data_IF_271013428839
#
_entry.id   IF_271013428839
#
_cell.length_a   1.000
_cell.length_b   1.000
_cell.length_c   1.000
_cell.angle_alpha   90.00
_cell.angle_beta   90.00
_cell.angle_gamma   90.00
#
_symmetry.space_group_name_H-M   'P 1'
#
loop_
_entity.id
_entity.type
_entity.pdbx_description
1 polymer ?
#
# COMPACT_ATOMS: atom_id res chain seq x y z
N UNK A 1 9.88 16.43 32.75
CA UNK A 1 11.60 16.47 32.04
C UNK A 1 11.46 14.79 32.06
N UNK A 2 11.20 14.36 30.44
CA UNK A 2 11.29 13.29 30.39
C UNK A 2 11.74 12.69 29.25
N UNK A 3 13.36 12.45 28.96
CA UNK A 3 14.25 12.41 28.13
C UNK A 3 14.30 10.80 27.77
N UNK A 4 13.15 10.35 27.02
CA UNK A 4 13.25 9.32 25.83
C UNK A 4 13.40 9.45 24.85
N UNK A 5 14.43 9.12 24.27
CA UNK A 5 14.71 9.34 22.62
C UNK A 5 16.08 9.12 22.52
N UNK A 6 17.08 8.46 23.21
CA UNK A 6 18.42 8.37 22.99
C UNK A 6 19.06 7.10 23.33
N UNK A 7 18.51 6.22 22.90
CA UNK A 7 18.82 4.55 22.98
C UNK A 7 19.89 4.96 21.82
N UNK A 8 21.05 4.67 21.67
CA UNK A 8 21.93 4.43 20.77
C UNK A 8 21.34 3.53 19.55
N UNK A 9 21.51 4.10 18.23
CA UNK A 9 20.88 2.74 17.26
C UNK A 9 22.10 1.93 17.13
N UNK A 10 21.85 0.75 17.05
CA UNK A 10 22.92 -0.51 17.42
C UNK A 10 23.52 -0.12 15.70
N UNK A 11 24.58 -0.80 15.70
CA UNK A 11 25.69 -0.54 14.34
C UNK A 11 24.39 -2.28 13.80
N UNK A 12 24.05 -2.16 12.94
CA UNK A 12 23.22 -3.38 12.30
C UNK A 12 23.49 -3.87 10.79
N UNK A 13 23.83 -4.93 10.24
CA UNK A 13 24.58 -5.59 9.07
C UNK A 13 23.47 -5.69 7.95
N UNK A 14 23.91 -5.09 7.09
CA UNK A 14 23.15 -4.92 5.25
C UNK A 14 22.25 -6.16 5.21
N UNK A 15 22.24 -7.16 5.90
CA UNK A 15 21.67 -8.07 5.39
C UNK A 15 20.46 -8.40 6.88
N UNK A 16 20.65 -7.94 7.66
CA UNK A 16 19.83 -8.03 9.03
C UNK A 16 18.61 -6.99 8.53
N UNK A 17 17.22 -8.04 8.67
CA UNK A 17 15.97 -7.33 8.94
C UNK A 17 15.53 -7.06 10.08
N UNK A 18 15.57 -5.86 9.88
CA UNK A 18 15.01 -4.86 11.42
C UNK A 18 13.41 -4.47 10.99
N UNK A 19 12.74 -4.08 12.37
CA UNK A 19 11.70 -3.84 11.94
C UNK A 19 11.23 -2.43 12.70
N UNK A 20 10.85 -1.28 11.75
CA UNK A 20 10.91 0.06 12.08
C UNK A 20 9.54 0.38 13.25
N UNK A 21 9.75 1.24 13.94
CA UNK A 21 8.66 1.86 14.30
C UNK A 21 7.27 2.18 13.20
N UNK A 22 6.04 1.94 13.28
CA UNK A 22 5.41 1.69 11.96
C UNK A 22 4.66 0.35 11.44
N UNK A 23 5.78 -0.57 11.84
CA UNK A 23 5.19 -2.12 11.07
C UNK A 23 5.98 -2.41 9.79
N UNK A 24 6.82 -2.02 9.25
CA UNK A 24 7.62 -1.62 8.00
C UNK A 24 8.86 -2.49 8.32
N UNK A 25 9.38 -3.39 7.50
CA UNK A 25 10.00 -4.25 7.45
C UNK A 25 11.63 -3.78 6.60
N UNK A 26 12.93 -3.50 7.12
CA UNK A 26 13.62 -2.83 6.04
C UNK A 26 15.03 -3.96 6.55
N UNK A 27 15.44 -4.08 5.35
CA UNK A 27 16.75 -4.79 5.43
C UNK A 27 18.67 -3.71 4.80
N UNK A 28 19.25 -3.25 5.27
CA UNK A 28 19.97 -2.56 4.97
C UNK A 28 19.25 -0.98 4.56
N UNK A 29 19.63 -0.47 3.07
CA UNK A 29 19.11 0.73 2.57
C UNK A 29 17.89 -0.16 1.55
N UNK A 30 17.41 -1.11 1.71
CA UNK A 30 16.58 -1.75 0.99
C UNK A 30 15.06 -1.42 1.74
N UNK A 31 14.07 -1.07 1.71
CA UNK A 31 12.87 -1.11 1.94
C UNK A 31 12.33 -2.52 1.70
N UNK A 32 12.46 -3.32 2.24
CA UNK A 32 11.80 -4.78 2.26
C UNK A 32 10.25 -4.38 2.01
N UNK A 33 9.07 -4.49 1.09
CA UNK A 33 7.68 -4.70 1.42
C UNK A 33 7.32 -5.95 1.71
N UNK A 34 7.63 -6.46 2.90
CA UNK A 34 6.53 -7.20 3.50
C UNK A 34 5.39 -6.20 3.84
N UNK A 35 4.62 -6.34 3.79
CA UNK A 35 3.53 -5.69 4.04
C UNK A 35 3.14 -6.89 5.00
N UNK A 36 2.47 -6.86 6.17
CA UNK A 36 2.50 -7.09 6.74
C UNK A 36 0.64 -8.04 6.46
N UNK A 37 0.63 -7.25 5.79
CA UNK A 37 -0.67 -7.75 5.06
C UNK A 37 -0.88 -8.74 3.80
N UNK A 38 -0.50 -10.33 3.83
CA UNK A 38 -0.32 -10.70 2.52
C UNK A 38 -1.67 -10.59 2.19
N UNK A 39 -2.20 -9.48 1.28
CA UNK A 39 -3.24 -9.35 0.46
C UNK A 39 -4.11 -10.89 -0.13
N UNK A 40 -3.28 -12.31 -0.65
CA UNK A 40 -3.74 -12.91 -0.95
C UNK A 40 -4.92 -13.88 0.52
N UNK A 41 -3.60 -13.79 1.67
CA UNK A 41 -4.31 -14.52 3.30
C UNK A 41 -5.57 -13.97 3.50
N UNK A 42 -5.67 -12.52 3.42
CA UNK A 42 -6.61 -11.27 3.56
C UNK A 42 -7.45 -11.98 2.92
N UNK A 43 -7.75 -11.77 1.42
CA UNK A 43 -8.40 -12.10 0.82
C UNK A 43 -9.24 -13.50 0.97
N UNK A 44 -8.62 -14.42 1.08
CA UNK A 44 -8.65 -15.49 1.19
C UNK A 44 -9.93 -15.73 2.57
N UNK A 45 -9.59 -14.88 3.63
CA UNK A 45 -9.84 -14.66 5.04
C UNK A 45 -11.76 -14.11 5.06
N UNK A 46 -11.23 -13.09 4.00
CA UNK A 46 -12.76 -12.55 4.01
C UNK A 46 -13.70 -13.70 3.01
N UNK A 47 -13.05 -14.17 1.92
CA UNK A 47 -13.94 -15.04 1.21
C UNK A 47 -14.92 -16.15 1.77
N UNK A 48 -13.45 -16.86 2.71
CA UNK A 48 -14.38 -17.83 3.72
C UNK A 48 -15.27 -17.53 4.71
N UNK A 49 -15.23 -16.02 5.18
CA UNK A 49 -16.16 -15.64 6.23
C UNK A 49 -17.62 -15.42 5.92
N UNK A 50 -18.21 -16.19 6.51
CA UNK A 50 -19.74 -16.03 6.67
C UNK A 50 -20.72 -14.80 6.20
N UNK A 51 -20.18 -14.48 5.72
CA UNK A 51 -20.64 -12.72 5.25
C UNK A 51 -21.05 -12.67 3.71
N UNK A 52 -22.49 -11.45 3.95
CA UNK A 52 -22.80 -11.02 2.44
C UNK A 52 -22.08 -10.88 1.45
N UNK A 53 -22.09 -10.35 0.31
CA UNK A 53 -21.50 -9.64 -0.37
C UNK A 53 -21.08 -8.43 -0.88
N UNK A 54 -21.76 -7.86 -0.24
CA UNK A 54 -22.21 -6.06 0.08
C UNK A 54 -20.84 -5.86 1.33
N UNK A 55 -21.44 -6.57 2.21
CA UNK A 55 -20.26 -6.58 3.29
C UNK A 55 -18.77 -6.80 3.06
N UNK A 56 -18.62 -7.84 2.44
CA UNK A 56 -16.94 -8.25 1.90
C UNK A 56 -16.93 -7.05 1.05
N UNK A 57 -17.50 -6.33 0.34
CA UNK A 57 -17.02 -5.03 -0.44
C UNK A 57 -16.64 -4.27 0.24
N UNK A 58 -17.64 -3.35 1.17
CA UNK A 58 -17.57 -2.78 2.41
C UNK A 58 -16.26 -2.88 3.32
N UNK A 59 -15.81 -4.38 3.58
CA UNK A 59 -14.82 -4.24 4.60
C UNK A 59 -13.65 -4.09 3.45
N UNK A 60 -13.50 -4.35 2.02
CA UNK A 60 -12.59 -4.70 1.36
C UNK A 60 -11.83 -3.29 0.81
N UNK A 61 -13.08 -2.13 0.69
CA UNK A 61 -13.11 -0.88 0.30
C UNK A 61 -12.53 0.18 1.50
N UNK A 62 -13.15 -0.04 3.09
CA UNK A 62 -13.35 0.39 3.97
C UNK A 62 -11.64 0.39 5.09
N UNK A 63 -11.30 -0.89 5.13
CA UNK A 63 -10.47 -1.48 5.85
C UNK A 63 -9.21 -2.43 5.38
N UNK A 64 -9.51 -3.04 4.15
CA UNK A 64 -8.29 -4.22 3.53
C UNK A 64 -7.49 -2.77 3.03
N UNK A 65 -7.93 -2.47 2.18
CA UNK A 65 -7.02 -1.43 0.95
C UNK A 65 -6.54 -0.49 1.76
N UNK A 66 -6.86 0.48 2.57
CA UNK A 66 -6.30 1.20 3.08
C UNK A 66 -5.06 0.76 4.36
N UNK A 67 -5.03 -0.49 4.69
CA UNK A 67 -4.11 -1.35 5.47
C UNK A 67 -2.99 -1.39 4.60
N UNK A 68 -3.53 -1.52 3.24
CA UNK A 68 -2.37 -2.17 2.48
C UNK A 68 -1.77 -0.85 2.24
N UNK A 69 -2.30 -0.07 1.79
CA UNK A 69 -2.03 1.03 0.75
C UNK A 69 -0.59 1.95 1.98
N UNK A 70 -0.52 1.66 3.64
CA UNK A 70 0.42 2.50 4.10
C UNK A 70 1.63 1.61 3.63
N UNK A 71 1.86 0.04 3.86
CA UNK A 71 2.53 -0.83 3.48
C UNK A 71 3.25 -0.89 1.67
N UNK A 72 2.34 -0.68 1.22
CA UNK A 72 2.73 -0.41 -0.67
C UNK A 72 3.36 0.83 -0.74
N UNK A 73 3.05 2.17 0.01
CA UNK A 73 3.34 3.01 -0.38
C UNK A 73 4.91 3.51 -0.13
N UNK A 74 5.18 2.84 1.38
CA UNK A 74 6.54 2.88 1.86
C UNK A 74 7.67 1.96 1.08
N UNK A 75 7.08 0.66 0.63
CA UNK A 75 7.49 -0.67 0.07
C UNK A 75 8.31 -0.59 -1.35
N UNK A 76 9.39 -1.21 -1.26
CA UNK A 76 9.73 -1.01 -2.62
C UNK A 76 8.77 -2.13 -3.43
N UNK A 77 7.99 -1.84 -4.93
CA UNK A 77 7.41 -3.16 -5.38
C UNK A 77 7.54 -2.40 -7.27
N UNK A 78 6.82 -3.61 -7.56
CA UNK A 78 7.26 -3.01 -9.14
C UNK A 78 6.31 -3.08 -10.07
N UNK A 79 6.10 -2.27 -10.37
CA UNK A 79 4.53 -1.99 -11.28
C UNK A 79 3.65 -3.49 -11.67
N UNK A 80 4.78 -4.81 -12.31
CA UNK A 80 4.29 -5.67 -12.46
C UNK A 80 3.53 -6.51 -11.08
N UNK A 81 4.20 -5.82 -10.02
CA UNK A 81 3.25 -6.66 -8.82
C UNK A 81 1.98 -5.99 -8.39
N UNK A 82 2.09 -4.39 -8.03
CA UNK A 82 0.79 -3.77 -8.07
C UNK A 82 -0.46 -3.91 -9.58
N UNK A 83 0.25 -4.41 -10.39
CA UNK A 83 -0.96 -5.01 -11.39
C UNK A 83 -1.41 -6.87 -10.84
N UNK A 84 -0.35 -7.69 -10.54
CA UNK A 84 -0.87 -8.38 -9.82
C UNK A 84 -2.11 -8.34 -8.70
N UNK A 85 -1.70 -7.33 -7.74
CA UNK A 85 -2.35 -7.31 -6.44
C UNK A 85 -3.92 -6.73 -7.04
N UNK A 86 -3.70 -5.96 -7.96
CA UNK A 86 -5.17 -5.61 -8.47
C UNK A 86 -5.87 -6.79 -9.37
N UNK A 87 -5.11 -7.80 -9.97
CA UNK A 87 -5.95 -8.97 -10.63
C UNK A 87 -6.58 -9.48 -9.30
N UNK A 88 -5.24 -10.03 -8.49
CA UNK A 88 -6.25 -10.83 -7.30
C UNK A 88 -7.69 -9.93 -6.78
N UNK A 89 -7.60 -8.68 -6.23
CA UNK A 89 -8.58 -8.05 -5.95
C UNK A 89 -9.85 -8.27 -6.55
N UNK A 90 -9.66 -8.05 -8.39
CA UNK A 90 -10.11 -8.13 -9.12
C UNK A 90 -11.15 -9.50 -9.35
N UNK A 91 -10.39 -10.81 -8.68
CA UNK A 91 -10.83 -11.98 -9.24
C UNK A 91 -12.13 -12.26 -8.16
N UNK A 92 -11.46 -11.82 -6.67
CA UNK A 92 -11.95 -11.57 -5.73
C UNK A 92 -13.65 -11.09 -5.54
N UNK A 93 -13.45 -10.06 -5.89
CA UNK A 93 -14.82 -9.47 -6.27
C UNK A 93 -15.81 -9.96 -7.29
N UNK A 94 -15.31 -10.35 -8.08
CA UNK A 94 -15.67 -11.26 -9.59
C UNK A 94 -16.33 -12.58 -8.67
N UNK A 95 -15.85 -12.82 -7.99
CA UNK A 95 -16.29 -14.55 -7.25
C UNK A 95 -17.60 -14.12 -5.91
N UNK A 96 -17.04 -12.76 -5.68
CA UNK A 96 -18.39 -12.53 -4.75
C UNK A 96 -19.09 -12.06 -4.80
N UNK A 97 -19.70 -11.29 -6.46
CA UNK A 97 -20.57 -10.81 -6.84
C UNK A 97 -21.31 -11.59 -8.05
N UNK A 98 -20.71 -12.66 -7.86
CA UNK A 98 -21.01 -13.98 -8.85
C UNK A 98 -21.11 -13.20 -10.52
N UNK A 99 -20.52 -11.66 -10.77
CA UNK A 99 -20.14 -11.45 -12.22
C UNK A 99 -20.18 -12.53 -13.48
N UNK A 100 -21.05 -12.21 -14.36
CA UNK A 100 -20.49 -12.61 -15.96
C UNK A 100 -19.25 -12.17 -16.18
N UNK A 101 -18.88 -13.15 -17.07
CA UNK A 101 -17.40 -12.46 -18.06
C UNK A 101 -17.31 -11.35 -18.37
N UNK A 102 -18.78 -11.11 -18.90
CA UNK A 102 -18.55 -9.49 -19.71
C UNK A 102 -18.35 -8.01 -19.22
N UNK A 103 -18.00 -8.87 -17.68
CA UNK A 103 -18.13 -7.47 -16.74
C UNK A 103 -16.83 -6.24 -17.27
N UNK A 104 -16.79 -5.18 -17.68
CA UNK A 104 -15.32 -4.77 -17.91
C UNK A 104 -14.68 -4.46 -16.51
N UNK A 105 -13.77 -4.64 -16.29
CA UNK A 105 -12.85 -4.48 -14.93
C UNK A 105 -12.97 -3.03 -14.79
N UNK A 106 -13.42 -2.33 -15.56
CA UNK A 106 -13.28 -0.55 -15.12
C UNK A 106 -14.31 -0.18 -14.45
N UNK A 107 -15.55 -0.79 -14.58
CA UNK A 107 -16.56 -0.94 -13.55
C UNK A 107 -16.54 -1.13 -11.62
N UNK A 108 -15.54 -2.36 -12.09
CA UNK A 108 -14.87 -2.29 -10.53
C UNK A 108 -14.38 -1.12 -9.89
N UNK A 109 -12.88 -0.28 -10.78
CA UNK A 109 -12.76 0.81 -10.22
C UNK A 109 -13.14 2.17 -10.39
N UNK A 110 -14.19 1.89 -11.14
CA UNK A 110 -14.97 3.31 -11.35
C UNK A 110 -15.84 3.83 -9.58
N UNK A 111 -16.02 4.92 -9.60
CA UNK A 111 -16.34 5.61 -9.04
C UNK A 111 -17.62 5.40 -8.27
N UNK A 112 -17.89 5.26 -6.91
CA UNK A 112 -19.68 4.96 -6.71
C UNK A 112 -20.47 5.61 -7.29
N UNK A 113 -20.41 7.18 -7.16
CA UNK A 113 -20.79 8.36 -8.09
C UNK A 113 -21.32 8.48 -9.44
N UNK A 114 -20.64 7.38 -9.86
CA UNK A 114 -20.86 7.41 -11.63
C UNK A 114 -21.30 5.85 -12.06
N UNK A 115 -22.07 4.86 -10.72
CA UNK A 115 -22.71 3.46 -10.84
C UNK A 115 -21.40 2.45 -10.23
N UNK A 116 -20.16 2.98 -10.20
CA UNK A 116 -19.83 1.68 -10.36
C UNK A 116 -18.99 1.40 -8.71
N UNK A 117 -18.35 0.12 -8.08
CA UNK A 117 -17.68 -0.05 -7.01
C UNK A 117 -16.69 0.67 -6.23
N UNK A 118 -16.20 1.36 -6.65
CA UNK A 118 -15.49 2.75 -6.13
C UNK A 118 -14.59 1.81 -5.25
N UNK A 119 -13.58 0.83 -5.85
CA UNK A 119 -12.53 -0.03 -5.43
C UNK A 119 -11.25 0.38 -5.93
N UNK A 120 -10.58 1.14 -5.65
CA UNK A 120 -9.22 2.15 -5.93
C UNK A 120 -8.10 0.76 -6.92
N UNK A 121 -7.62 1.05 -7.74
CA UNK A 121 -6.57 0.41 -8.46
C UNK A 121 -5.11 0.83 -7.74
N UNK A 122 -4.76 -0.07 -7.48
CA UNK A 122 -3.25 -0.02 -6.56
C UNK A 122 -2.19 0.13 -7.88
N UNK A 123 -1.33 0.23 -8.69
CA UNK A 123 -1.48 0.37 -9.77
C UNK A 123 -1.18 1.71 -10.36
N UNK A 124 -2.58 2.28 -10.36
CA UNK A 124 -2.54 3.44 -10.57
C UNK A 124 -2.50 4.46 -9.28
N UNK A 125 -3.34 4.06 -7.96
CA UNK A 125 -2.59 4.62 -7.05
C UNK A 125 -1.57 5.25 -6.13
N UNK A 126 -0.98 3.86 -5.77
CA UNK A 126 0.07 3.70 -5.38
C UNK A 126 1.61 4.60 -5.77
N UNK A 127 1.44 4.46 -7.04
CA UNK A 127 2.46 5.85 -7.81
C UNK A 127 2.33 7.04 -7.12
N UNK A 128 1.24 7.30 -7.21
CA UNK A 128 0.05 8.78 -7.34
C UNK A 128 0.38 9.37 -5.76
N UNK A 129 0.20 8.22 -4.62
CA UNK A 129 0.80 8.62 -3.34
C UNK A 129 1.90 8.68 -2.86
N UNK A 130 3.02 7.93 -3.49
CA UNK A 130 4.28 8.06 -3.46
C UNK A 130 4.71 9.21 -3.80
N UNK A 131 4.97 9.66 -4.92
CA UNK A 131 4.89 11.09 -5.47
C UNK A 131 4.53 12.35 -5.11
N UNK A 132 3.50 11.61 -4.22
CA UNK A 132 2.85 13.02 -3.48
C UNK A 132 3.14 13.30 -1.90
N UNK A 133 3.40 12.11 -1.77
CA UNK A 133 4.46 12.19 -0.37
C UNK A 133 6.17 12.83 -0.36
N UNK A 134 6.65 12.04 -1.50
CA UNK A 134 7.78 12.57 -1.79
C UNK A 134 7.91 14.03 -1.99
N UNK A 135 7.15 14.78 -3.02
CA UNK A 135 7.04 16.66 -2.61
C UNK A 135 6.61 16.56 -1.61
N UNK A 136 5.64 16.57 -0.50
CA UNK A 136 5.62 16.86 0.65
C UNK A 136 6.82 16.68 1.65
N UNK A 137 8.02 16.31 0.91
CA UNK A 137 9.31 16.20 2.03
C UNK A 137 9.56 17.92 1.52
N UNK A 138 9.69 18.36 0.66
CA UNK A 138 10.15 19.86 0.24
C UNK A 138 9.28 21.09 1.53
N UNK A 139 8.02 20.59 1.82
CA UNK A 139 6.72 22.09 2.19
C UNK A 139 7.33 21.46 3.59
N UNK A 140 7.81 20.57 4.73
CA UNK A 140 7.95 19.70 5.70
C UNK A 140 8.55 21.03 6.47
N UNK A 141 7.80 21.14 7.99
CA UNK A 141 8.34 21.85 8.76
C UNK A 141 9.83 21.38 9.52
N UNK A 142 10.52 20.14 9.17
CA UNK A 142 11.31 19.46 9.63
C UNK A 142 12.48 19.48 8.86
N UNK A 143 13.57 20.32 9.23
CA UNK A 143 15.06 20.41 8.30
C UNK A 143 15.65 19.45 7.98
N UNK A 144 15.62 18.30 8.98
CA UNK A 144 16.00 16.85 7.81
C UNK A 144 15.29 16.30 6.67
N UNK A 145 13.84 16.73 7.18
CA UNK A 145 13.42 16.20 5.88
C UNK A 145 12.93 16.94 4.43
N UNK A 146 13.39 18.02 4.78
CA UNK A 146 13.57 18.76 3.76
C UNK A 146 15.11 18.71 2.57
N UNK A 147 15.94 18.49 3.55
CA UNK A 147 17.06 18.14 3.24
C UNK A 147 17.07 16.78 2.19
N UNK A 148 16.07 15.77 2.63
CA UNK A 148 16.37 14.13 2.33
C UNK A 148 15.62 14.70 1.16
N UNK A 149 14.87 15.57 0.61
CA UNK A 149 14.26 16.31 -0.69
C UNK A 149 15.39 16.04 -1.77
N UNK A 150 16.18 16.46 -1.08
CA UNK A 150 17.40 16.96 -2.39
C UNK A 150 18.16 15.51 -2.00
N UNK A 151 18.05 14.85 -2.07
CA UNK A 151 18.28 13.64 -2.27
C UNK A 151 18.67 12.56 -3.74
N UNK A 152 19.16 11.96 -4.31
CA UNK A 152 19.10 11.51 -5.77
C UNK A 152 18.28 10.56 -6.17
N UNK A 153 17.92 9.77 -4.76
CA UNK A 153 16.78 9.09 -5.03
C UNK A 153 15.45 9.59 -5.18
N UNK A 154 15.30 10.76 -4.20
CA UNK A 154 13.80 11.60 -4.54
C UNK A 154 13.87 11.90 -5.87
N UNK A 155 14.87 12.15 -6.45
CA UNK A 155 14.76 13.26 -7.61
C UNK A 155 14.37 12.13 -8.82
N UNK A 156 15.05 10.79 -8.89
CA UNK A 156 14.83 9.36 -9.42
C UNK A 156 13.78 9.17 -9.55
N UNK A 157 12.78 9.01 -8.33
CA UNK A 157 11.60 8.82 -8.28
C UNK A 157 10.43 9.96 -8.55
N UNK A 158 10.73 11.11 -9.41
CA UNK A 158 9.82 12.33 -9.39
C UNK A 158 10.28 12.29 -10.82
N UNK A 159 11.25 12.19 -11.36
CA UNK A 159 11.38 11.94 -13.10
C UNK A 159 10.56 11.26 -13.59
#
# INVERSE_FOLDING_TARGET
MGSSGQSPIPSRSVLEVWRYYLGVDFMGVATITASRVDLGRALARVTKAPLEPQQRLCLLRTYLLPKLTYGLVFGRLTAGRLQELDREIRSAVRSWLKFPPGVPSAYIHAPVKSGGLGIVSLSASIPSLRRQRLLALQGSSWGVARAAADLDFVRQQLA
#
